data_IF_094597543760
#
_entry.id   IF_094597543760
#
_cell.length_a   1.000
_cell.length_b   1.000
_cell.length_c   1.000
_cell.angle_alpha   90.00
_cell.angle_beta   90.00
_cell.angle_gamma   90.00
#
_symmetry.space_group_name_H-M   'P 1'
#
loop_
_entity.id
_entity.type
_entity.pdbx_description
1 polymer ?
#
# COMPACT_ATOMS: atom_id res chain seq x y z
N UNK A 1 -32.61 -12.20 -17.17
CA UNK A 1 -30.98 -12.84 -17.39
C UNK A 1 -29.79 -11.73 -17.31
N UNK A 2 -30.49 -9.98 -17.63
CA UNK A 2 -29.37 -9.21 -18.07
C UNK A 2 -29.52 -8.00 -16.70
N UNK A 3 -30.49 -7.98 -15.57
CA UNK A 3 -29.93 -6.97 -14.70
C UNK A 3 -28.97 -8.05 -13.91
N UNK A 4 -28.79 -9.41 -13.75
CA UNK A 4 -27.89 -9.63 -12.94
C UNK A 4 -26.41 -9.73 -13.30
N UNK A 5 -25.82 -9.40 -14.68
CA UNK A 5 -24.70 -8.76 -15.29
C UNK A 5 -24.67 -7.70 -14.94
N UNK A 6 -25.39 -6.34 -14.71
CA UNK A 6 -25.25 -5.15 -14.81
C UNK A 6 -24.83 -5.25 -13.00
N UNK A 7 -25.49 -5.62 -11.87
CA UNK A 7 -25.13 -5.99 -10.72
C UNK A 7 -23.39 -6.77 -10.54
N UNK A 8 -23.26 -7.00 -11.52
CA UNK A 8 -21.36 -7.95 -11.39
C UNK A 8 -20.61 -7.03 -12.00
N UNK A 9 -20.92 -6.22 -12.93
CA UNK A 9 -20.68 -5.10 -13.98
C UNK A 9 -19.88 -4.00 -12.72
N UNK A 10 -21.10 -3.58 -12.53
CA UNK A 10 -20.95 -2.68 -10.94
C UNK A 10 -19.90 -2.58 -10.13
N UNK A 11 -20.05 -4.26 -9.46
CA UNK A 11 -19.68 -4.27 -8.11
C UNK A 11 -18.14 -4.97 -8.68
N UNK A 12 -17.75 -4.97 -10.03
CA UNK A 12 -16.29 -5.11 -10.27
C UNK A 12 -15.72 -3.29 -10.33
N UNK A 13 -16.69 -2.59 -11.00
CA UNK A 13 -15.92 -0.83 -11.04
C UNK A 13 -15.43 -0.78 -9.67
N UNK A 14 -16.53 -1.11 -9.03
CA UNK A 14 -16.46 -0.26 -7.62
C UNK A 14 -15.23 -1.19 -6.54
N UNK A 15 -14.79 -2.13 -7.03
CA UNK A 15 -14.11 -3.16 -6.51
C UNK A 15 -12.86 -2.31 -6.79
N UNK A 16 -12.70 -2.23 -7.92
CA UNK A 16 -11.27 -1.35 -8.87
C UNK A 16 -11.63 -0.32 -7.99
N UNK A 17 -12.55 0.60 -7.86
CA UNK A 17 -12.03 2.21 -7.43
C UNK A 17 -11.84 1.68 -5.84
N UNK A 18 -12.10 0.67 -5.16
CA UNK A 18 -12.04 0.66 -4.00
C UNK A 18 -10.53 0.46 -3.94
N UNK A 19 -9.84 -0.57 -4.66
CA UNK A 19 -8.26 -1.25 -4.64
C UNK A 19 -7.83 0.28 -5.23
N UNK A 20 -8.62 0.71 -6.05
CA UNK A 20 -7.66 2.37 -6.43
C UNK A 20 -7.29 3.38 -5.42
N UNK A 21 -7.98 3.23 -4.58
CA UNK A 21 -8.57 3.75 -3.15
C UNK A 21 -7.83 3.54 -2.27
N UNK A 22 -7.15 2.35 -2.16
CA UNK A 22 -6.22 1.50 -1.45
C UNK A 22 -4.89 1.88 -1.94
N UNK A 23 -4.68 2.72 -2.33
CA UNK A 23 -3.13 3.65 -2.38
C UNK A 23 -2.97 3.86 -1.05
N UNK A 24 -4.26 4.42 0.04
CA UNK A 24 -3.59 4.99 1.13
C UNK A 24 -3.55 4.59 2.15
N UNK A 25 -2.79 3.80 2.22
CA UNK A 25 -2.00 2.75 3.55
C UNK A 25 -0.43 2.19 2.84
N UNK A 26 -0.19 2.92 2.22
CA UNK A 26 1.02 2.23 1.52
C UNK A 26 2.16 2.45 2.61
N UNK A 27 2.30 3.35 3.71
CA UNK A 27 2.71 3.38 4.79
C UNK A 27 2.62 2.22 5.79
N UNK A 28 1.49 1.79 5.77
CA UNK A 28 0.93 0.53 6.78
C UNK A 28 1.37 -0.73 6.64
N UNK A 29 1.47 -0.48 5.13
CA UNK A 29 1.95 -1.92 4.18
C UNK A 29 3.86 -1.71 4.76
N UNK A 30 4.70 -0.86 4.65
CA UNK A 30 5.69 -0.52 4.70
C UNK A 30 6.43 -0.62 6.19
N UNK A 31 5.50 -0.60 6.98
CA UNK A 31 5.71 -0.30 8.65
C UNK A 31 5.56 -2.46 8.69
N UNK A 32 4.54 -2.95 8.17
CA UNK A 32 4.74 -4.11 8.24
C UNK A 32 5.78 -5.28 7.59
N UNK A 33 6.18 -4.27 6.67
CA UNK A 33 7.36 -4.98 6.53
C UNK A 33 8.83 -4.62 6.71
N UNK A 34 9.09 -3.40 7.15
CA UNK A 34 10.04 -3.21 7.91
C UNK A 34 10.43 -4.15 9.47
N UNK A 35 8.58 -3.96 10.30
CA UNK A 35 9.00 -4.92 11.53
C UNK A 35 9.23 -6.30 10.82
N UNK A 36 8.44 -7.14 10.61
CA UNK A 36 8.63 -8.53 9.71
C UNK A 36 10.39 -8.08 9.86
N UNK A 37 11.52 -7.48 8.96
CA UNK A 37 12.65 -7.52 8.18
C UNK A 37 13.06 -7.36 10.03
N UNK A 38 12.94 -6.36 10.77
CA UNK A 38 13.78 -6.35 11.74
C UNK A 38 13.67 -7.42 12.62
N UNK A 39 12.84 -8.10 12.72
CA UNK A 39 12.84 -9.30 13.70
C UNK A 39 13.14 -9.93 13.38
N UNK A 40 13.44 -9.88 11.68
CA UNK A 40 14.26 -11.17 11.11
C UNK A 40 15.75 -11.22 11.20
N UNK A 41 16.47 -9.99 11.21
CA UNK A 41 17.67 -9.62 11.18
C UNK A 41 18.48 -9.71 12.88
N UNK A 42 17.26 -9.23 13.83
CA UNK A 42 17.41 -9.18 14.78
C UNK A 42 18.35 -7.82 15.48
N UNK A 43 17.77 -6.88 14.68
CA UNK A 43 17.97 -5.38 14.76
C UNK A 43 16.86 -4.93 15.23
N UNK A 44 16.48 -3.66 16.66
CA UNK A 44 15.53 -3.00 17.01
C UNK A 44 15.18 -2.10 16.32
N UNK A 45 15.86 -1.20 15.47
CA UNK A 45 15.24 -0.43 15.04
C UNK A 45 15.60 -0.12 13.22
N UNK A 46 15.04 0.43 12.49
CA UNK A 46 15.43 0.54 11.02
C UNK A 46 14.69 2.04 10.34
N UNK A 47 14.39 2.00 8.99
CA UNK A 47 13.54 3.46 8.30
C UNK A 47 14.05 2.80 6.73
N UNK A 48 12.40 3.58 6.16
CA UNK A 48 11.88 2.71 4.83
C UNK A 48 12.20 4.11 3.89
N UNK A 49 12.69 4.75 3.30
CA UNK A 49 12.75 5.82 2.63
C UNK A 49 12.05 5.55 1.09
N UNK A 50 11.46 6.72 0.42
CA UNK A 50 10.66 6.23 -1.26
C UNK A 50 11.22 7.30 -1.73
N UNK A 51 11.74 7.42 -2.65
CA UNK A 51 12.01 8.28 -3.89
C UNK A 51 10.99 9.46 -4.43
N UNK A 52 10.49 10.24 -4.61
CA UNK A 52 9.60 10.98 -4.72
C UNK A 52 10.23 10.65 -6.13
N UNK A 53 9.43 10.52 -7.18
CA UNK A 53 10.11 10.70 -8.98
C UNK A 53 9.96 11.88 -9.63
N UNK A 54 9.10 13.19 -9.07
CA UNK A 54 9.31 14.14 -9.94
C UNK A 54 10.35 15.16 -8.95
N UNK A 55 10.91 15.20 -8.30
CA UNK A 55 11.87 15.85 -7.32
C UNK A 55 13.01 15.36 -7.20
N UNK A 56 13.17 14.11 -7.21
CA UNK A 56 14.59 13.01 -6.65
C UNK A 56 14.64 13.10 -5.44
N UNK A 57 13.61 13.74 -4.36
CA UNK A 57 14.23 13.59 -3.06
C UNK A 57 13.66 12.04 -1.98
N UNK A 58 14.59 12.13 -1.26
CA UNK A 58 14.00 10.85 -0.45
C UNK A 58 13.14 11.53 0.54
N UNK A 59 12.04 10.89 0.91
CA UNK A 59 11.24 10.88 1.73
C UNK A 59 10.70 9.85 2.53
N UNK A 60 11.13 10.31 4.03
CA UNK A 60 10.71 8.87 4.65
C UNK A 60 9.93 8.53 4.91
N UNK A 61 9.13 7.18 5.12
CA UNK A 61 7.84 6.81 4.55
C UNK A 61 7.34 6.08 6.15
N UNK A 62 8.45 5.26 6.94
CA UNK A 62 8.31 4.47 8.15
C UNK A 62 9.56 4.15 8.92
N UNK A 63 9.18 4.16 10.14
CA UNK A 63 10.24 4.10 11.23
C UNK A 63 10.17 3.45 12.13
N UNK A 64 10.92 2.15 12.66
CA UNK A 64 10.34 1.04 13.99
C UNK A 64 11.92 1.56 15.23
#
# INVERSE_FOLDING_TARGET
>A
MSDRTRTAELAALTSIAAQVNCTQDLDEILAGALQTTLEVIGEDSGEIFLIDEETGDLQLHTHS
#
